data_IF_250540185718
#
_entry.id   IF_250540185718
#
_cell.length_a   1.000
_cell.length_b   1.000
_cell.length_c   1.000
_cell.angle_alpha   90.00
_cell.angle_beta   90.00
_cell.angle_gamma   90.00
#
_symmetry.space_group_name_H-M   'P 1'
#
loop_
_entity.id
_entity.type
_entity.pdbx_description
1 polymer ?
#
# COMPACT_ATOMS: atom_id res chain seq x y z
N UNK A 1 -1.60 30.97 -4.41
CA UNK A 1 -0.65 29.98 -3.77
C UNK A 1 -0.58 28.24 -4.65
N UNK A 2 0.71 28.89 -4.92
CA UNK A 2 1.50 27.58 -6.17
C UNK A 2 1.24 26.23 -5.12
N UNK A 3 1.00 25.24 -5.24
CA UNK A 3 1.23 24.08 -4.09
C UNK A 3 2.78 23.33 -4.68
N UNK A 4 3.58 24.07 -3.90
CA UNK A 4 5.20 23.43 -4.16
C UNK A 4 4.88 22.14 -4.91
N UNK A 5 4.94 21.59 -6.02
CA UNK A 5 5.09 20.21 -6.98
C UNK A 5 6.49 19.77 -6.44
N UNK A 6 7.21 19.96 -4.96
CA UNK A 6 8.03 18.86 -5.07
C UNK A 6 8.10 18.16 -3.75
N UNK A 7 6.99 17.95 -3.15
CA UNK A 7 7.11 16.89 -1.97
C UNK A 7 6.18 16.19 -2.54
N UNK A 8 6.32 14.71 -2.88
CA UNK A 8 5.91 13.64 -3.29
C UNK A 8 5.77 13.12 -1.45
N UNK A 9 4.59 13.48 -1.33
CA UNK A 9 4.19 12.43 0.15
C UNK A 9 3.95 11.04 0.05
N UNK A 10 5.22 10.58 0.78
CA UNK A 10 5.00 9.11 0.28
C UNK A 10 4.64 8.51 2.27
N UNK A 11 3.51 7.10 2.35
CA UNK A 11 3.30 6.82 3.37
C UNK A 11 3.51 5.66 3.56
N UNK A 12 3.59 4.75 4.81
CA UNK A 12 4.08 3.97 5.52
C UNK A 12 2.97 3.37 4.94
N UNK A 13 2.47 1.65 4.52
CA UNK A 13 0.80 0.91 4.43
C UNK A 13 1.08 -0.33 5.30
N UNK A 14 0.80 -1.20 6.27
CA UNK A 14 0.37 -2.07 6.96
C UNK A 14 -0.30 -2.71 6.16
N UNK A 15 0.05 -4.24 5.59
CA UNK A 15 -1.02 -5.21 5.21
C UNK A 15 -0.62 -6.39 6.27
N UNK A 16 -1.28 -7.42 5.45
CA UNK A 16 -1.43 -9.14 5.83
C UNK A 16 -1.29 -10.00 4.56
N UNK A 17 -0.85 -10.41 4.41
CA UNK A 17 -0.59 -11.39 3.72
C UNK A 17 -1.79 -12.83 3.85
N UNK A 18 -2.70 -13.16 2.88
CA UNK A 18 -3.85 -13.61 3.32
C UNK A 18 -3.26 -15.01 3.13
N UNK A 19 -2.26 -15.27 2.45
CA UNK A 19 -1.93 -16.98 2.28
C UNK A 19 -0.91 -17.28 3.56
N UNK A 20 -0.08 -16.96 3.92
CA UNK A 20 0.44 -16.64 5.25
C UNK A 20 0.54 -16.59 6.34
N UNK A 21 -0.50 -14.94 6.21
CA UNK A 21 -1.26 -14.49 7.45
C UNK A 21 0.05 -13.62 8.09
N UNK A 22 0.95 -13.34 7.72
CA UNK A 22 2.16 -12.31 7.57
C UNK A 22 2.04 -10.80 7.97
N UNK A 23 3.00 -9.89 8.57
CA UNK A 23 2.58 -8.80 8.48
C UNK A 23 3.39 -8.13 7.17
N UNK A 24 2.93 -7.77 6.27
CA UNK A 24 3.76 -6.73 5.49
C UNK A 24 3.70 -5.28 5.83
N UNK A 25 4.85 -4.48 5.48
CA UNK A 25 5.02 -2.76 5.70
C UNK A 25 5.74 -2.61 3.99
N UNK A 26 4.46 -1.97 3.49
CA UNK A 26 4.68 -1.74 2.27
C UNK A 26 4.88 0.32 2.68
N UNK A 27 6.31 -0.24 1.54
CA UNK A 27 7.01 1.69 1.81
C UNK A 27 7.71 1.79 0.49
N UNK A 28 7.99 2.54 -0.35
CA UNK A 28 7.38 3.94 0.07
C UNK A 28 5.90 3.84 -0.96
N UNK A 29 4.82 4.52 -0.59
CA UNK A 29 3.43 4.44 -1.41
C UNK A 29 3.30 5.87 -1.63
N UNK A 30 3.03 6.31 -2.11
CA UNK A 30 2.70 7.77 -3.34
C UNK A 30 1.16 7.68 -2.96
N UNK A 31 0.37 7.71 -1.93
CA UNK A 31 -1.33 7.17 -1.79
C UNK A 31 -1.48 8.33 -3.03
N UNK A 32 -1.35 9.60 -2.55
CA UNK A 32 -1.98 10.95 -3.10
C UNK A 32 -1.76 10.53 -4.43
N UNK A 33 -0.68 10.42 -5.62
CA UNK A 33 -0.64 10.08 -6.59
C UNK A 33 -1.24 8.57 -7.14
N UNK A 34 -1.61 7.94 -6.79
CA UNK A 34 -2.52 7.08 -7.32
C UNK A 34 -3.88 7.43 -8.08
N UNK A 35 -4.15 6.58 -9.20
CA UNK A 35 -5.24 6.49 -9.78
C UNK A 35 -6.35 5.98 -9.07
N UNK A 36 -7.70 6.97 -8.95
CA UNK A 36 -8.88 6.46 -8.92
C UNK A 36 -8.88 4.80 -8.04
N UNK A 37 -9.23 4.75 -9.01
CA UNK A 37 -9.55 2.84 -9.03
C UNK A 37 -8.03 2.42 -8.23
N UNK A 38 -6.89 2.67 -8.29
CA UNK A 38 -5.96 2.27 -7.62
C UNK A 38 -6.19 2.91 -5.92
N UNK A 39 -6.73 3.53 -5.16
CA UNK A 39 -7.08 4.50 -4.30
C UNK A 39 -8.01 3.36 -3.36
N UNK A 40 -7.11 2.34 -2.63
CA UNK A 40 -7.71 1.33 -1.22
C UNK A 40 -7.70 2.55 -0.29
N UNK A 41 -8.94 1.58 0.43
CA UNK A 41 -9.37 2.34 1.87
C UNK A 41 -8.63 1.22 3.00
N UNK A 42 -8.90 1.51 4.41
CA UNK A 42 -8.80 0.54 5.27
C UNK A 42 -10.04 -0.97 4.78
N UNK A 43 -9.29 -1.76 5.24
CA UNK A 43 -10.04 -3.39 5.18
C UNK A 43 -9.99 -3.58 3.80
N UNK A 44 -9.36 -2.73 2.49
CA UNK A 44 -9.65 -3.18 1.41
C UNK A 44 -8.79 -4.55 1.14
N UNK A 45 -8.88 -5.76 -0.12
CA UNK A 45 -8.28 -7.18 0.26
C UNK A 45 -8.08 -6.68 -1.08
N UNK A 46 -6.19 -6.42 -1.35
CA UNK A 46 -5.72 -5.84 -2.34
C UNK A 46 -4.56 -6.98 -3.41
N UNK A 47 -4.42 -6.62 -4.16
CA UNK A 47 -3.16 -7.85 -5.27
C UNK A 47 -2.85 -6.68 -5.28
N UNK A 48 -1.16 -7.37 -5.63
CA UNK A 48 -0.35 -5.82 -5.56
C UNK A 48 1.25 -6.97 -5.44
N UNK A 49 2.07 -5.99 -6.69
CA UNK A 49 3.71 -6.50 -7.03
C UNK A 49 4.20 -5.96 -5.83
N UNK A 50 5.31 -6.53 -5.12
CA UNK A 50 6.44 -6.24 -4.36
C UNK A 50 7.37 -7.02 -4.51
N UNK A 51 8.23 -6.32 -4.22
CA UNK A 51 10.03 -6.51 -4.21
C UNK A 51 10.68 -5.79 -2.39
N UNK A 52 11.77 -7.07 -2.12
CA UNK A 52 12.62 -6.69 -0.99
C UNK A 52 12.93 -5.77 -1.61
N UNK A 53 13.17 -4.73 -0.31
CA UNK A 53 13.74 -3.19 -0.47
C UNK A 53 15.49 -3.56 -0.56
N UNK A 54 16.29 -3.08 -0.82
CA UNK A 54 18.07 -3.31 -0.82
C UNK A 54 18.42 -1.99 0.41
N UNK A 55 17.47 -1.40 0.86
CA UNK A 55 17.87 -0.14 1.86
C UNK A 55 17.19 -0.92 3.36
N UNK A 56 16.30 -1.84 3.63
CA UNK A 56 15.21 -2.06 4.49
C UNK A 56 15.40 -3.46 4.78
N UNK A 57 16.10 -4.20 5.83
CA UNK A 57 16.32 -5.52 6.12
C UNK A 57 15.54 -6.20 6.76
N UNK A 58 14.59 -5.51 7.16
CA UNK A 58 13.11 -5.89 7.85
C UNK A 58 12.57 -7.17 6.92
N UNK A 59 12.32 -8.34 7.43
CA UNK A 59 11.35 -9.28 6.85
C UNK A 59 10.45 -8.80 6.58
N UNK A 60 9.36 -7.63 7.09
CA UNK A 60 8.13 -7.03 6.54
C UNK A 60 8.25 -6.25 5.33
N UNK A 61 9.40 -5.89 5.64
CA UNK A 61 9.65 -4.15 4.06
C UNK A 61 9.70 -5.11 3.39
N UNK A 62 8.70 -4.06 2.19
CA UNK A 62 8.87 -4.50 1.01
C UNK A 62 8.09 -2.93 0.01
N UNK A 63 9.01 -2.90 -0.97
CA UNK A 63 8.31 -1.52 -2.33
C UNK A 63 7.75 -2.23 -3.02
N UNK A 64 6.97 -1.29 -3.59
CA UNK A 64 5.23 -1.96 -4.23
C UNK A 64 5.32 -1.34 -5.79
N UNK A 65 4.90 -2.04 -6.70
CA UNK A 65 4.73 -1.45 -7.89
C UNK A 65 3.52 -0.43 -7.43
N UNK A 66 3.39 0.78 -7.97
CA UNK A 66 2.10 1.35 -7.31
C UNK A 66 0.60 1.37 -8.61
N UNK A 67 1.35 0.92 -9.95
CA UNK A 67 0.82 0.57 -11.04
C UNK A 67 0.22 -1.09 -11.24
N UNK A 68 0.83 -1.92 -10.05
CA UNK A 68 0.14 -3.27 -9.94
C UNK A 68 -0.78 -3.13 -8.86
N UNK A 69 -1.62 -2.17 -8.37
CA UNK A 69 -2.81 -2.12 -7.39
C UNK A 69 -3.95 -2.23 -7.64
N UNK A 70 -4.30 -3.59 -7.48
CA UNK A 70 -5.80 -3.79 -7.76
C UNK A 70 -6.59 -4.09 -6.34
N UNK A 71 -7.99 -3.61 -6.18
CA UNK A 71 -8.48 -3.69 -5.38
C UNK A 71 -9.84 -4.80 -5.65
N UNK A 72 -9.40 -5.70 -4.98
CA UNK A 72 -10.21 -7.35 -5.27
C UNK A 72 -11.43 -6.96 -4.66
N UNK A 73 -11.67 -7.21 -3.11
CA UNK A 73 -12.64 -6.70 -1.81
C UNK A 73 -12.88 -5.90 -1.01
N UNK A 74 -13.58 -5.55 -0.20
CA UNK A 74 -13.57 -4.50 1.19
C UNK A 74 -14.15 -5.24 2.44
N UNK A 75 -13.73 -5.92 2.68
CA UNK A 75 -14.04 -6.57 4.36
C UNK A 75 -15.02 -5.67 4.68
N UNK A 76 -15.98 -5.92 5.07
CA UNK A 76 -17.21 -4.84 6.16
C UNK A 76 -16.20 -5.45 7.20
N UNK A 77 -16.52 -4.55 8.08
CA UNK A 77 -16.22 -4.24 9.67
C UNK A 77 -18.06 -4.28 9.78
N UNK A 78 -18.55 -5.41 10.61
CA UNK A 78 -19.74 -5.29 11.07
C UNK A 78 -18.98 -4.51 12.36
N UNK A 79 -19.23 -3.07 12.56
CA UNK A 79 -19.44 -2.23 13.94
C UNK A 79 -20.57 -2.77 14.67
N UNK A 80 -20.25 -3.49 15.35
CA UNK A 80 -21.44 -3.76 16.28
C UNK A 80 -20.78 -3.64 18.46
#
# INVERSE_FOLDING_TARGET
PNPSKKYVETVCVAGIDLEKYEWLRLYPIRFRDLEEDKKFKKYNIIEIKVFKPSDDNRPESYKVDPDSIKIIDHLKTNDK
#
